data_IF_692516231197
#
_entry.id   IF_692516231197
#
_cell.length_a   1.000
_cell.length_b   1.000
_cell.length_c   1.000
_cell.angle_alpha   90.00
_cell.angle_beta   90.00
_cell.angle_gamma   90.00
#
_symmetry.space_group_name_H-M   'P 1'
#
loop_
_entity.id
_entity.type
_entity.pdbx_description
1 polymer ?
#
# COMPACT_ATOMS: atom_id res chain seq x y z
N UNK A 1 -17.91 -2.12 -3.39
CA UNK A 1 -17.00 -0.88 -3.03
C UNK A 1 -15.19 -1.32 -2.96
N UNK A 2 -14.59 -0.72 -3.92
CA UNK A 2 -13.36 -1.09 -4.18
C UNK A 2 -12.69 0.29 -3.13
N UNK A 3 -12.38 -0.17 -2.16
CA UNK A 3 -11.69 0.75 -0.91
C UNK A 3 -10.62 1.19 -1.63
N UNK A 4 -10.54 3.02 -1.87
CA UNK A 4 -9.59 3.19 -2.77
C UNK A 4 -8.02 3.37 -1.88
N UNK A 5 -7.13 2.93 -2.19
CA UNK A 5 -5.65 2.86 -1.44
C UNK A 5 -5.55 4.16 -1.54
N UNK A 6 -4.85 4.42 0.06
CA UNK A 6 -4.36 6.00 0.18
C UNK A 6 -3.47 6.04 0.90
N UNK A 7 -2.55 6.82 1.13
CA UNK A 7 -1.45 7.40 1.94
C UNK A 7 -1.55 7.00 2.86
N UNK A 8 -0.61 6.61 3.97
CA UNK A 8 -0.49 5.77 4.82
C UNK A 8 -1.96 4.24 5.36
N UNK A 9 -2.51 4.41 4.13
CA UNK A 9 -2.67 2.91 4.51
C UNK A 9 -1.83 1.57 4.67
N UNK A 10 -1.73 0.78 5.29
CA UNK A 10 -1.02 -0.70 5.77
C UNK A 10 -1.68 -1.90 4.08
N UNK A 11 -1.00 -2.19 3.26
CA UNK A 11 -1.48 -3.25 2.61
C UNK A 11 -0.88 -4.75 2.23
N UNK A 12 -1.69 -5.96 1.67
CA UNK A 12 -0.87 -7.24 1.10
C UNK A 12 -0.43 -6.67 -0.15
N UNK A 13 0.33 -7.00 -1.07
CA UNK A 13 0.47 -7.51 -2.15
C UNK A 13 0.70 -8.73 -2.91
N UNK A 14 -0.13 -8.95 -3.56
CA UNK A 14 -0.70 -11.14 -3.94
C UNK A 14 0.54 -11.74 -3.96
N UNK A 15 1.94 -11.16 -4.55
CA UNK A 15 3.07 -11.86 -4.62
C UNK A 15 4.51 -11.60 -3.84
N UNK A 16 4.10 -11.08 -2.85
CA UNK A 16 5.21 -10.45 -1.91
C UNK A 16 4.42 -10.19 -0.52
N UNK A 17 5.31 -11.66 0.31
CA UNK A 17 5.10 -11.58 1.68
C UNK A 17 5.49 -9.93 2.52
N UNK A 18 4.56 -10.22 3.56
CA UNK A 18 4.45 -8.81 4.69
C UNK A 18 3.69 -7.83 4.40
N UNK A 19 3.51 -7.11 5.34
CA UNK A 19 2.35 -5.33 5.64
C UNK A 19 3.42 -4.53 4.79
N UNK A 20 2.74 -3.74 3.95
CA UNK A 20 3.48 -2.76 3.44
C UNK A 20 2.53 -1.35 4.13
N UNK A 21 3.80 -0.19 4.17
CA UNK A 21 2.72 1.07 3.88
C UNK A 21 2.77 1.97 2.73
N UNK A 22 1.36 2.79 2.27
CA UNK A 22 1.47 3.94 1.42
C UNK A 22 2.17 4.45 1.61
N UNK A 23 3.52 4.75 1.15
CA UNK A 23 4.23 6.37 1.29
C UNK A 23 3.15 7.87 0.60
N UNK A 24 3.51 6.75 -0.95
CA UNK A 24 2.86 7.78 -2.06
C UNK A 24 1.79 7.06 -3.05
N UNK A 25 1.02 7.93 -3.76
CA UNK A 25 -0.12 7.21 -4.33
C UNK A 25 0.02 8.33 -5.95
N UNK A 26 0.42 8.07 -6.90
CA UNK A 26 0.52 8.49 -8.43
C UNK A 26 0.07 7.70 -9.37
N UNK A 27 -0.43 8.13 -10.07
CA UNK A 27 -1.18 7.43 -11.42
C UNK A 27 -1.37 6.13 -11.64
N UNK A 28 -2.17 5.47 -10.18
CA UNK A 28 -2.55 3.91 -10.65
C UNK A 28 -0.92 3.30 -9.77
N UNK A 29 0.08 3.64 -9.60
CA UNK A 29 1.10 3.52 -8.59
C UNK A 29 0.85 3.68 -7.26
N UNK A 30 1.20 2.56 -6.57
CA UNK A 30 1.65 3.33 -4.98
C UNK A 30 2.99 3.19 -4.80
N UNK A 31 3.79 3.63 -3.78
CA UNK A 31 4.76 3.28 -3.60
C UNK A 31 4.91 3.04 -1.78
N UNK A 32 5.48 1.50 -1.72
CA UNK A 32 5.43 1.11 -0.64
C UNK A 32 6.60 1.31 0.31
N UNK A 33 6.26 1.01 1.59
CA UNK A 33 7.34 0.66 2.70
C UNK A 33 6.99 -0.93 3.61
N UNK A 34 8.05 -1.51 3.92
CA UNK A 34 7.73 -2.42 4.92
C UNK A 34 8.41 -1.96 6.28
N UNK A 35 8.98 -2.50 7.25
CA UNK A 35 9.32 -2.44 8.74
C UNK A 35 10.82 -2.45 8.55
N UNK A 36 11.39 -2.84 7.31
CA UNK A 36 12.97 -2.73 7.35
C UNK A 36 13.15 -1.92 6.38
N UNK A 37 12.56 -0.54 6.47
CA UNK A 37 12.68 0.55 5.64
C UNK A 37 13.00 0.33 4.07
N UNK A 38 12.67 -0.79 3.32
CA UNK A 38 12.60 -1.56 1.73
C UNK A 38 11.59 -0.70 1.17
N UNK A 39 11.55 -0.19 -0.15
CA UNK A 39 11.01 -0.06 -0.65
C UNK A 39 10.74 -0.40 -2.06
N UNK A 40 9.09 -0.64 -2.28
CA UNK A 40 8.72 -1.43 -3.46
C UNK A 40 7.79 -0.32 -4.25
N UNK A 41 7.59 -0.01 -5.37
CA UNK A 41 6.19 -0.07 -6.58
C UNK A 41 5.48 -0.73 -7.18
N UNK A 42 4.20 -0.90 -6.73
CA UNK A 42 3.64 -2.30 -7.26
C UNK A 42 1.97 -1.32 -7.67
N UNK A 43 1.26 -1.42 -8.29
CA UNK A 43 -0.06 -1.25 -9.27
C UNK A 43 -1.09 -1.37 -7.83
N UNK A 44 -2.26 -0.56 -7.94
CA UNK A 44 -2.83 -0.21 -6.48
C UNK A 44 -4.32 -1.87 -6.92
N UNK A 45 -4.26 -1.98 -8.21
CA UNK A 45 -5.12 -3.15 -8.61
C UNK A 45 -4.45 -4.55 -7.97
N UNK A 46 -3.53 -4.78 -7.59
CA UNK A 46 -2.35 -6.05 -7.30
C UNK A 46 -2.41 -5.80 -5.26
N UNK A 47 -2.72 -4.55 -5.01
CA UNK A 47 -2.53 -4.04 -3.18
C UNK A 47 -4.47 -4.83 -2.59
N UNK A 48 -3.92 -5.32 -1.91
CA UNK A 48 -5.28 -5.38 -0.95
C UNK A 48 -4.88 -4.89 0.76
N UNK A 49 -5.80 -3.62 1.22
CA UNK A 49 -5.91 -2.99 1.98
C UNK A 49 -6.45 -3.49 3.30
N UNK A 50 -5.03 -3.81 4.23
CA UNK A 50 -4.91 -4.59 5.54
C UNK A 50 -5.42 -3.86 6.53
N UNK A 51 -5.08 -2.65 6.88
CA UNK A 51 -5.39 -1.80 7.79
C UNK A 51 -5.78 -0.12 7.09
N UNK A 52 -6.74 0.60 7.29
CA UNK A 52 -6.57 1.62 6.82
C UNK A 52 -6.21 2.52 7.31
N UNK A 53 -5.38 3.80 7.20
CA UNK A 53 -4.70 5.23 7.69
C UNK A 53 -5.72 5.67 8.68
N UNK A 54 -5.12 5.87 9.70
CA UNK A 54 -5.88 6.72 10.42
C UNK A 54 -6.55 8.47 9.75
N UNK A 55 -6.97 8.82 8.94
CA UNK A 55 -7.45 9.93 8.80
C UNK A 55 -7.49 10.58 9.73
N UNK A 56 -6.98 11.48 10.15
CA UNK A 56 -7.11 12.25 10.94
C UNK A 56 -7.25 13.87 10.00
#
# INVERSE_FOLDING_TARGET
MSETVQVGDLVHISDTAGTWAVEEVRSGIALLRDGEDRRISSRLSKLTVVRKGASN
#
